data_IF_207275208083
#
_entry.id   IF_207275208083
#
_cell.length_a   1.000
_cell.length_b   1.000
_cell.length_c   1.000
_cell.angle_alpha   90.00
_cell.angle_beta   90.00
_cell.angle_gamma   90.00
#
_symmetry.space_group_name_H-M   'P 1'
#
loop_
_entity.id
_entity.type
_entity.pdbx_description
1 polymer ?
#
# COMPACT_ATOMS: atom_id res chain seq x y z
N UNK A 1 24.15 -24.59 23.72
CA UNK A 1 25.34 -23.57 24.73
C UNK A 1 25.34 -22.51 23.17
N UNK A 2 24.74 -21.07 23.94
CA UNK A 2 25.51 -19.85 22.94
C UNK A 2 26.80 -19.62 22.64
N UNK A 3 26.97 -19.60 21.50
CA UNK A 3 28.45 -19.75 20.65
C UNK A 3 29.03 -18.24 21.29
N UNK A 4 30.21 -18.31 21.84
CA UNK A 4 30.99 -17.42 22.46
C UNK A 4 31.10 -16.12 21.61
N UNK A 5 30.82 -14.75 21.92
CA UNK A 5 30.81 -13.64 21.20
C UNK A 5 32.82 -13.45 20.89
N UNK A 6 33.66 -13.61 19.73
CA UNK A 6 35.03 -13.23 19.56
C UNK A 6 34.86 -11.84 18.81
N UNK A 7 35.90 -11.05 19.50
CA UNK A 7 35.76 -10.08 19.11
C UNK A 7 36.38 -9.54 17.82
N UNK A 8 36.34 -8.93 16.98
CA UNK A 8 36.95 -8.61 15.34
C UNK A 8 37.92 -7.20 15.90
N UNK A 9 38.83 -7.29 14.84
CA UNK A 9 39.74 -6.65 14.75
C UNK A 9 39.36 -5.12 14.13
N UNK A 10 38.36 -4.50 14.39
CA UNK A 10 38.13 -2.80 13.73
C UNK A 10 39.54 -2.75 12.64
N UNK A 11 39.06 -1.98 11.29
CA UNK A 11 40.36 -1.65 10.88
C UNK A 11 40.41 -0.10 10.95
N UNK A 12 39.17 0.66 11.65
CA UNK A 12 39.04 1.90 12.00
C UNK A 12 38.43 1.75 13.19
N UNK A 13 38.55 3.07 14.38
CA UNK A 13 37.50 3.28 15.34
C UNK A 13 37.85 2.61 16.89
N UNK A 14 37.56 3.17 17.72
CA UNK A 14 38.07 2.33 19.68
C UNK A 14 37.51 0.91 19.57
N UNK A 15 38.00 0.05 19.41
CA UNK A 15 37.49 -1.40 19.34
C UNK A 15 37.22 -1.96 21.20
N UNK A 16 37.26 -1.15 22.37
CA UNK A 16 36.73 -1.41 23.27
C UNK A 16 36.50 -0.08 24.03
N UNK A 17 35.38 0.22 24.36
CA UNK A 17 35.05 1.57 25.08
C UNK A 17 35.19 1.15 26.37
N UNK A 18 35.93 1.78 27.48
CA UNK A 18 35.90 1.29 28.33
C UNK A 18 35.14 2.26 29.39
N UNK A 19 33.81 2.31 29.82
CA UNK A 19 33.46 3.13 30.97
C UNK A 19 33.23 2.46 32.52
N UNK A 20 34.10 2.96 33.05
CA UNK A 20 34.36 2.83 34.52
C UNK A 20 34.58 1.02 34.56
N UNK A 21 33.66 0.26 35.23
CA UNK A 21 33.88 -0.96 34.90
C UNK A 21 33.09 -1.76 33.58
N UNK A 22 32.14 -1.51 33.14
CA UNK A 22 31.34 -1.59 32.27
C UNK A 22 32.33 -1.77 31.23
N UNK A 23 32.59 -3.02 30.30
CA UNK A 23 33.74 -3.15 29.13
C UNK A 23 32.71 -3.67 27.93
N UNK A 24 32.51 -2.73 27.23
CA UNK A 24 31.42 -3.31 25.84
C UNK A 24 32.14 -3.68 24.66
N UNK A 25 32.53 -5.02 24.91
CA UNK A 25 33.15 -5.50 23.05
C UNK A 25 32.32 -5.22 21.90
N UNK A 26 32.69 -4.66 20.93
CA UNK A 26 32.20 -4.82 19.62
C UNK A 26 32.58 -5.95 19.17
N UNK A 27 31.38 -6.78 18.62
CA UNK A 27 31.59 -8.15 17.54
C UNK A 27 30.80 -8.66 16.74
N UNK A 28 30.78 -8.94 15.63
CA UNK A 28 29.89 -9.63 15.15
C UNK A 28 29.36 -11.41 15.50
N UNK A 29 28.69 -11.93 16.14
CA UNK A 29 28.69 -13.59 16.67
C UNK A 29 28.61 -14.24 15.05
N UNK A 30 29.49 -15.34 15.19
CA UNK A 30 29.28 -16.41 13.99
C UNK A 30 28.41 -16.76 13.87
N UNK A 31 27.04 -16.71 14.80
CA UNK A 31 26.04 -17.46 14.37
C UNK A 31 25.90 -17.50 12.90
N UNK A 32 25.51 -18.92 11.85
CA UNK A 32 25.33 -18.93 10.73
C UNK A 32 24.10 -18.41 10.57
N UNK A 33 24.08 -17.47 9.30
CA UNK A 33 23.20 -17.12 9.01
C UNK A 33 22.25 -17.67 8.38
N UNK A 34 21.56 -18.38 8.56
CA UNK A 34 20.90 -18.87 7.96
C UNK A 34 19.08 -18.41 7.99
N UNK A 35 18.67 -17.66 7.23
CA UNK A 35 17.67 -16.93 7.61
C UNK A 35 17.23 -17.25 6.04
N UNK A 36 15.81 -18.22 6.81
CA UNK A 36 14.83 -18.38 5.90
C UNK A 36 13.97 -17.37 5.49
N UNK A 37 13.65 -17.03 4.37
CA UNK A 37 12.80 -16.15 3.87
C UNK A 37 11.41 -16.43 2.86
N UNK A 38 11.13 -18.13 3.34
CA UNK A 38 9.86 -18.76 3.14
C UNK A 38 8.22 -17.69 3.76
N UNK A 39 7.44 -17.66 2.76
CA UNK A 39 6.20 -16.82 4.16
C UNK A 39 5.71 -17.73 4.51
N UNK A 40 4.91 -19.35 4.50
CA UNK A 40 4.69 -19.74 5.61
C UNK A 40 5.13 -20.33 7.13
N UNK A 41 5.20 -19.23 7.53
CA UNK A 41 5.69 -19.11 9.14
C UNK A 41 4.33 -19.48 9.97
N UNK A 42 4.39 -20.69 10.73
CA UNK A 42 3.60 -21.04 12.26
C UNK A 42 4.23 -20.52 13.48
N UNK A 43 3.76 -19.70 13.87
CA UNK A 43 4.03 -18.80 15.64
C UNK A 43 3.61 -19.31 16.48
N UNK A 44 4.13 -20.47 17.49
CA UNK A 44 3.96 -21.22 18.82
C UNK A 44 4.02 -19.87 19.57
N UNK A 45 3.21 -19.43 20.36
CA UNK A 45 3.39 -18.57 21.09
C UNK A 45 3.23 -18.84 22.67
N UNK A 46 3.04 -20.53 22.58
CA UNK A 46 3.31 -21.04 23.96
C UNK A 46 5.25 -21.27 24.45
N UNK A 47 5.85 -21.86 23.06
CA UNK A 47 7.24 -21.99 22.76
C UNK A 47 7.89 -20.63 22.71
N UNK A 48 7.31 -19.89 22.48
CA UNK A 48 7.74 -18.42 21.78
C UNK A 48 8.79 -19.01 20.66
N UNK A 49 8.44 -19.66 19.52
CA UNK A 49 9.19 -20.44 18.57
C UNK A 49 8.72 -20.42 17.29
N UNK A 50 8.97 -19.96 16.34
CA UNK A 50 8.78 -19.39 14.92
C UNK A 50 9.26 -20.67 13.98
N UNK A 51 8.60 -21.28 13.35
CA UNK A 51 8.57 -22.13 12.22
C UNK A 51 8.42 -22.49 11.15
N UNK A 52 9.40 -22.40 10.07
CA UNK A 52 9.20 -22.47 8.74
C UNK A 52 8.52 -23.67 8.09
N UNK A 53 7.34 -23.86 7.61
CA UNK A 53 6.99 -24.99 7.06
C UNK A 53 7.43 -25.95 5.60
N UNK A 54 8.35 -24.69 5.23
CA UNK A 54 8.95 -25.03 3.57
C UNK A 54 9.70 -25.44 3.78
N UNK A 55 10.65 -24.73 4.95
CA UNK A 55 12.14 -25.35 4.68
C UNK A 55 12.46 -26.25 6.17
N UNK A 56 11.09 -26.20 7.10
CA UNK A 56 11.43 -27.08 8.17
C UNK A 56 12.19 -27.23 9.07
N UNK A 57 12.12 -25.86 9.54
CA UNK A 57 13.76 -25.21 10.08
C UNK A 57 12.85 -23.94 11.21
N UNK A 58 13.42 -23.81 12.19
CA UNK A 58 13.44 -22.40 12.95
C UNK A 58 13.64 -21.71 12.70
N UNK A 59 13.15 -20.31 12.69
CA UNK A 59 13.31 -18.78 12.13
C UNK A 59 13.37 -18.03 13.35
N UNK A 60 14.50 -17.34 13.25
CA UNK A 60 15.02 -16.37 14.74
C UNK A 60 13.88 -15.31 14.59
N UNK A 61 12.75 -14.85 16.21
CA UNK A 61 12.27 -13.97 16.14
C UNK A 61 12.67 -12.59 15.57
N UNK A 62 13.44 -12.61 15.35
CA UNK A 62 14.10 -11.13 14.88
C UNK A 62 13.71 -10.88 13.39
N UNK A 63 14.34 -12.00 12.82
CA UNK A 63 14.27 -12.36 11.49
C UNK A 63 12.75 -12.18 10.50
N UNK A 64 11.84 -12.90 11.00
CA UNK A 64 10.36 -13.12 11.04
C UNK A 64 10.00 -11.61 10.99
N UNK A 65 10.15 -11.04 12.23
CA UNK A 65 9.70 -9.70 12.82
C UNK A 65 10.40 -8.54 11.13
N UNK A 66 11.58 -9.05 11.01
CA UNK A 66 11.58 -8.08 9.42
C UNK A 66 11.13 -8.72 8.13
N UNK A 67 11.21 -9.93 8.14
CA UNK A 67 10.35 -10.59 6.72
C UNK A 67 8.72 -9.96 7.27
N UNK A 68 8.23 -9.50 8.18
CA UNK A 68 6.75 -9.06 8.32
C UNK A 68 6.59 -7.49 7.81
N UNK A 69 7.60 -6.51 8.49
CA UNK A 69 7.81 -5.20 8.38
C UNK A 69 7.99 -5.00 6.89
N UNK A 70 9.08 -5.79 6.34
CA UNK A 70 9.51 -5.62 5.03
C UNK A 70 7.92 -5.97 3.91
N UNK A 71 7.24 -7.31 4.30
CA UNK A 71 6.21 -7.63 3.48
C UNK A 71 5.00 -6.59 3.77
N UNK A 72 4.79 -6.06 4.53
CA UNK A 72 3.64 -5.36 5.01
C UNK A 72 3.61 -4.06 4.01
N UNK A 73 5.12 -3.25 4.30
CA UNK A 73 5.61 -1.95 3.75
C UNK A 73 5.30 -2.41 1.84
N UNK A 74 5.02 -3.50 1.76
CA UNK A 74 4.98 -3.84 0.11
C UNK A 74 3.53 -3.92 -0.07
N UNK A 75 2.64 -4.37 0.29
CA UNK A 75 1.16 -4.70 0.44
C UNK A 75 1.02 -3.45 0.36
N UNK A 76 1.41 -2.48 1.40
CA UNK A 76 0.51 -0.98 1.98
C UNK A 76 0.87 -0.31 0.23
N UNK A 77 2.11 -0.53 -0.29
CA UNK A 77 2.79 0.35 -1.50
C UNK A 77 2.18 -0.41 -2.98
N UNK A 78 1.61 -1.69 -2.64
CA UNK A 78 0.83 -2.13 -4.20
C UNK A 78 -0.46 -2.46 -3.89
N UNK A 79 -0.99 -2.22 -2.63
CA UNK A 79 -2.52 -1.33 -2.46
C UNK A 79 -2.37 -0.18 -2.64
N UNK A 80 -2.03 0.37 -2.50
CA UNK A 80 -2.18 2.31 -2.62
C UNK A 80 -2.02 2.42 -4.28
N UNK A 81 -1.00 1.34 -4.87
CA UNK A 81 -1.26 1.46 -6.70
C UNK A 81 -2.44 0.97 -7.21
N UNK A 82 -3.04 0.13 -6.67
CA UNK A 82 -3.81 -0.97 -6.70
C UNK A 82 -5.21 0.58 -6.76
N UNK A 83 -5.65 1.32 -5.52
CA UNK A 83 -6.41 2.40 -5.42
C UNK A 83 -6.17 3.60 -6.66
N UNK A 84 -5.37 3.97 -6.86
CA UNK A 84 -4.49 4.78 -8.16
C UNK A 84 -5.48 4.06 -9.10
N UNK A 85 -5.14 2.77 -10.09
CA UNK A 85 -5.20 2.38 -10.59
C UNK A 85 -6.69 2.23 -10.85
N UNK A 86 -7.37 1.68 -9.94
CA UNK A 86 -8.93 1.86 -9.78
C UNK A 86 -9.75 3.11 -9.75
N UNK A 87 -9.02 3.81 -9.45
CA UNK A 87 -9.82 5.85 -9.86
C UNK A 87 -9.44 5.97 -11.12
N UNK A 88 -8.45 5.43 -11.52
CA UNK A 88 -7.76 6.05 -13.00
C UNK A 88 -8.92 4.91 -13.91
N UNK A 89 -9.47 3.82 -13.89
CA UNK A 89 -10.13 2.84 -14.56
C UNK A 89 -11.72 3.75 -14.83
N UNK A 90 -11.72 4.40 -13.82
CA UNK A 90 -13.18 4.97 -13.74
C UNK A 90 -13.12 5.80 -14.44
N UNK A 91 -12.05 6.78 -14.45
CA UNK A 91 -12.57 8.15 -15.76
C UNK A 91 -12.63 7.53 -17.12
N UNK A 92 -11.44 6.66 -17.09
CA UNK A 92 -11.39 6.22 -18.17
C UNK A 92 -12.02 5.52 -19.36
N UNK A 93 -12.66 4.55 -18.23
CA UNK A 93 -14.28 3.40 -18.62
C UNK A 93 -15.58 4.83 -19.16
N UNK A 94 -15.80 5.74 -18.34
CA UNK A 94 -16.66 7.27 -18.53
C UNK A 94 -16.01 7.88 -19.34
N UNK A 95 -15.08 7.53 -19.78
CA UNK A 95 -14.10 8.83 -21.26
C UNK A 95 -15.17 7.79 -22.37
N UNK A 96 -14.95 6.26 -22.18
CA UNK A 96 -15.25 5.09 -23.30
C UNK A 96 -16.20 4.86 -23.27
N UNK A 97 -17.21 5.33 -22.53
CA UNK A 97 -19.15 5.35 -22.70
C UNK A 97 -19.36 6.63 -23.44
N UNK A 98 -18.97 7.77 -22.65
CA UNK A 98 -19.08 8.78 -23.90
C UNK A 98 -19.12 8.63 -24.77
N UNK A 99 -17.91 8.14 -24.82
CA UNK A 99 -17.37 8.05 -26.39
C UNK A 99 -17.90 7.17 -27.60
N UNK A 100 -18.48 5.94 -26.97
CA UNK A 100 -19.46 5.19 -27.33
C UNK A 100 -20.66 5.51 -27.81
N UNK A 101 -21.14 6.49 -26.96
CA UNK A 101 -22.57 7.26 -27.05
C UNK A 101 -22.15 8.26 -28.47
N UNK A 102 -21.41 9.05 -28.05
CA UNK A 102 -20.49 10.36 -29.71
C UNK A 102 -20.95 9.36 -30.93
N UNK A 103 -20.38 8.51 -30.76
CA UNK A 103 -19.98 7.36 -32.21
C UNK A 103 -21.35 6.90 -32.96
N UNK A 104 -22.65 6.64 -32.02
CA UNK A 104 -24.25 6.75 -32.32
C UNK A 104 -24.62 7.62 -32.89
N UNK A 105 -25.06 7.42 -34.10
CA UNK A 105 -25.91 8.36 -35.09
C UNK A 105 -27.21 9.17 -35.01
N UNK A 106 -27.26 8.72 -33.72
CA UNK A 106 -28.58 9.01 -32.78
C UNK A 106 -29.00 9.60 -31.47
N UNK A 107 -28.02 9.11 -30.65
CA UNK A 107 -27.80 9.41 -29.59
C UNK A 107 -27.20 10.19 -28.98
N UNK A 108 -27.27 11.35 -28.04
CA UNK A 108 -26.36 11.93 -27.38
C UNK A 108 -25.98 11.54 -26.03
N UNK A 109 -25.10 12.09 -25.30
CA UNK A 109 -25.48 11.37 -23.42
C UNK A 109 -25.68 13.05 -22.97
N UNK A 110 -26.89 13.27 -22.48
CA UNK A 110 -27.36 14.39 -21.35
C UNK A 110 -27.02 14.29 -20.19
N UNK A 111 -27.01 15.80 -20.05
CA UNK A 111 -26.79 16.10 -18.81
C UNK A 111 -27.93 15.70 -17.65
N UNK A 112 -27.43 15.21 -16.68
CA UNK A 112 -28.75 14.49 -15.35
C UNK A 112 -29.25 15.48 -15.00
N UNK A 113 -28.66 16.90 -14.69
CA UNK A 113 -29.67 18.06 -14.01
C UNK A 113 -30.30 18.42 -15.09
N UNK A 114 -30.33 19.42 -16.39
CA UNK A 114 -31.11 19.74 -17.01
C UNK A 114 -31.47 19.33 -18.27
N UNK A 115 -30.64 17.69 -18.42
CA UNK A 115 -31.12 16.92 -19.19
C UNK A 115 -30.74 17.35 -20.95
N UNK A 116 -30.34 18.21 -21.03
CA UNK A 116 -29.67 18.90 -22.48
C UNK A 116 -28.77 17.89 -22.71
N UNK A 117 -28.71 17.80 -23.86
CA UNK A 117 -27.95 16.63 -24.83
C UNK A 117 -26.55 17.38 -24.76
N UNK A 118 -25.19 16.41 -24.79
CA UNK A 118 -24.10 17.43 -24.98
C UNK A 118 -23.21 16.23 -26.06
N UNK A 119 -22.92 17.60 -27.19
CA UNK A 119 -22.47 17.04 -27.95
C UNK A 119 -20.64 16.92 -28.20
N UNK A 120 -20.15 16.74 -29.19
CA UNK A 120 -18.57 16.51 -29.26
C UNK A 120 -17.87 17.87 -29.68
N UNK A 121 -18.39 18.84 -29.98
CA UNK A 121 -18.09 20.24 -30.15
C UNK A 121 -18.05 21.06 -29.28
N UNK A 122 -19.32 21.09 -28.06
CA UNK A 122 -19.75 21.46 -27.19
C UNK A 122 -17.64 21.55 -26.09
N UNK A 123 -17.50 19.77 -26.46
CA UNK A 123 -16.65 19.66 -25.15
C UNK A 123 -15.37 20.27 -25.92
N UNK A 124 -15.20 19.60 -26.98
CA UNK A 124 -13.58 20.67 -28.22
C UNK A 124 -13.72 21.99 -27.86
N UNK A 125 -15.10 22.53 -28.13
CA UNK A 125 -14.95 24.27 -27.88
C UNK A 125 -15.24 24.99 -26.86
N UNK A 126 -14.84 24.06 -25.72
CA UNK A 126 -14.69 24.67 -24.21
C UNK A 126 -15.62 25.58 -23.95
N UNK A 127 -17.06 24.81 -24.49
CA UNK A 127 -18.46 25.70 -24.00
C UNK A 127 -18.99 24.73 -22.93
N UNK A 128 -18.21 23.58 -22.40
CA UNK A 128 -18.97 22.98 -20.74
C UNK A 128 -18.51 23.86 -19.52
N UNK A 129 -19.07 24.73 -18.80
CA UNK A 129 -19.17 25.43 -17.92
C UNK A 129 -18.24 24.11 -16.78
N UNK A 130 -17.12 24.29 -15.86
CA UNK A 130 -16.46 23.73 -14.95
C UNK A 130 -16.66 23.83 -13.80
N UNK A 131 -16.92 23.41 -12.55
CA UNK A 131 -17.16 23.14 -11.17
C UNK A 131 -16.37 23.13 -10.43
N UNK A 132 -16.05 22.97 -9.39
CA UNK A 132 -15.39 22.33 -8.37
C UNK A 132 -16.13 20.88 -7.97
N UNK A 133 -15.72 20.05 -8.47
CA UNK A 133 -15.79 18.63 -7.27
C UNK A 133 -16.06 18.24 -6.67
N UNK A 134 -15.48 19.09 -5.37
CA UNK A 134 -15.55 18.66 -3.96
C UNK A 134 -17.28 19.44 -4.08
N UNK A 135 -17.36 20.34 -4.37
CA UNK A 135 -18.43 21.74 -4.23
C UNK A 135 -20.08 20.20 -4.69
N UNK A 136 -20.15 20.10 -5.87
CA UNK A 136 -20.91 19.17 -6.22
C UNK A 136 -21.17 17.78 -5.73
N UNK A 137 -19.53 17.17 -5.11
CA UNK A 137 -20.16 16.02 -4.29
C UNK A 137 -20.69 16.34 -2.79
N UNK A 138 -20.02 17.49 -2.00
CA UNK A 138 -21.06 17.65 -0.77
C UNK A 138 -23.06 17.86 -1.22
N UNK A 139 -22.93 18.49 -2.43
CA UNK A 139 -24.54 19.07 -2.85
C UNK A 139 -25.28 17.73 -2.66
N UNK A 140 -25.11 17.00 -3.53
CA UNK A 140 -25.20 15.30 -4.09
C UNK A 140 -25.14 14.37 -2.52
N UNK A 141 -24.60 14.39 -1.55
CA UNK A 141 -24.70 14.08 -0.53
C UNK A 141 -25.68 14.34 0.37
N UNK A 142 -25.77 15.76 0.70
CA UNK A 142 -26.95 16.71 1.16
C UNK A 142 -28.32 16.56 0.31
N UNK A 143 -28.21 16.53 -1.01
CA UNK A 143 -29.86 15.91 -1.20
C UNK A 143 -30.03 14.52 -0.87
N UNK A 144 -29.17 13.71 -1.02
CA UNK A 144 -29.44 12.28 -0.84
C UNK A 144 -29.93 12.25 0.94
N UNK A 145 -29.14 12.92 1.60
CA UNK A 145 -29.85 12.76 2.73
C UNK A 145 -31.23 13.54 3.58
N UNK A 146 -31.17 14.14 2.48
CA UNK A 146 -33.04 15.40 2.13
C UNK A 146 -33.76 13.97 1.90
N UNK A 147 -33.93 13.19 0.70
CA UNK A 147 -34.75 12.19 0.35
C UNK A 147 -34.94 11.46 1.11
N UNK A 148 -33.75 10.73 2.04
CA UNK A 148 -33.94 9.69 3.54
C UNK A 148 -34.57 10.21 4.65
N UNK A 149 -34.41 11.56 4.79
CA UNK A 149 -35.54 12.07 5.89
C UNK A 149 -37.00 12.27 5.45
N UNK A 150 -37.36 12.18 3.90
CA UNK A 150 -38.44 12.38 3.67
C UNK A 150 -39.30 11.07 3.23
N UNK A 151 -38.44 9.85 3.21
CA UNK A 151 -39.27 8.48 3.65
C UNK A 151 -39.32 7.98 4.33
#
# INVERSE_FOLDING_TARGET
MAEPIVPMEYLHGVKVVDIGDLRVARGMSRRPVSTCRHLRLAFDTNERRIYCQDCESDVAPFDAFLQLVERHHHLEAKAERLRQDAAHTVTSRAAKRIDEAWRSRTMAPCCPHCRTPIMPEDVLNGRLPMTNKEWEVRRRAARADTDKKEM
#
